data_IF_810499500756
#
_entry.id   IF_810499500756
#
_cell.length_a   1.000
_cell.length_b   1.000
_cell.length_c   1.000
_cell.angle_alpha   90.00
_cell.angle_beta   90.00
_cell.angle_gamma   90.00
#
_symmetry.space_group_name_H-M   'P 1'
#
loop_
_entity.id
_entity.type
_entity.pdbx_description
1 polymer ?
#
# COMPACT_ATOMS: atom_id res chain seq x y z
N UNK A 1 -35.12 11.24 -11.35
CA UNK A 1 -34.25 11.33 -10.25
C UNK A 1 -32.42 11.54 -10.55
N UNK A 2 -32.05 13.10 -10.77
CA UNK A 2 -30.59 13.22 -10.82
C UNK A 2 -29.77 12.15 -10.21
N UNK A 3 -29.08 11.52 -10.94
CA UNK A 3 -27.89 10.67 -10.19
C UNK A 3 -26.88 11.32 -9.63
N UNK A 4 -26.64 11.91 -8.41
CA UNK A 4 -25.82 12.74 -7.62
C UNK A 4 -24.46 11.96 -7.77
N UNK A 5 -23.21 12.06 -8.86
CA UNK A 5 -22.11 11.84 -8.98
C UNK A 5 -21.72 12.12 -7.17
N UNK A 6 -20.94 10.64 -6.72
CA UNK A 6 -20.91 10.85 -5.62
C UNK A 6 -19.14 11.27 -5.58
N UNK A 7 -18.73 12.13 -5.07
CA UNK A 7 -17.38 12.69 -4.75
C UNK A 7 -16.60 11.70 -4.32
N UNK A 8 -15.24 11.38 -4.36
CA UNK A 8 -14.68 10.30 -3.55
C UNK A 8 -12.80 11.09 -3.64
N UNK A 9 -13.31 11.87 -2.20
CA UNK A 9 -11.51 11.80 -1.71
C UNK A 9 -10.82 11.23 -1.92
N UNK A 10 -9.20 11.34 -2.72
CA UNK A 10 -8.49 10.10 -2.71
C UNK A 10 -6.71 10.70 -2.67
N UNK A 11 -5.85 9.79 -2.40
CA UNK A 11 -4.72 10.16 -1.74
C UNK A 11 -4.27 9.91 -3.12
N UNK A 12 -3.01 10.26 -3.69
CA UNK A 12 -2.17 10.63 -5.17
C UNK A 12 -1.08 9.84 -4.96
N UNK A 13 -0.54 8.54 -4.51
CA UNK A 13 1.06 8.04 -4.22
C UNK A 13 1.67 8.05 -5.02
N UNK A 14 3.44 8.65 -5.28
CA UNK A 14 3.85 8.48 -6.39
C UNK A 14 4.45 7.21 -6.05
N UNK A 15 4.21 5.97 -7.06
CA UNK A 15 5.07 4.71 -7.17
C UNK A 15 6.54 5.06 -8.14
N UNK A 16 7.28 4.16 -8.64
CA UNK A 16 8.94 3.80 -9.38
C UNK A 16 8.45 4.03 -10.62
N UNK A 17 7.22 3.69 -11.03
CA UNK A 17 6.96 3.90 -12.48
C UNK A 17 5.25 4.48 -13.11
N UNK A 18 4.49 5.01 -12.28
CA UNK A 18 4.01 5.58 -12.03
C UNK A 18 2.56 6.47 -10.79
N UNK A 19 1.70 5.98 -10.83
CA UNK A 19 1.21 6.89 -9.39
C UNK A 19 0.09 5.68 -8.90
N UNK A 20 -0.24 5.95 -7.71
CA UNK A 20 -1.54 5.05 -7.12
C UNK A 20 -2.49 5.71 -6.60
N UNK A 21 -3.82 5.91 -6.94
CA UNK A 21 -5.09 6.73 -6.69
C UNK A 21 -6.10 5.49 -5.43
N UNK A 22 -5.87 6.38 -4.23
CA UNK A 22 -6.34 5.36 -3.38
C UNK A 22 -7.05 6.05 -2.39
N UNK A 23 -8.67 5.82 -2.64
CA UNK A 23 -9.90 6.45 -1.70
C UNK A 23 -9.10 6.92 -0.12
N UNK A 24 -9.41 7.63 0.28
CA UNK A 24 -9.04 8.01 1.85
C UNK A 24 -9.96 7.41 2.72
N UNK A 25 -11.08 6.84 2.61
CA UNK A 25 -11.76 5.84 3.50
C UNK A 25 -11.01 4.56 3.59
N UNK A 26 -10.10 4.35 2.53
CA UNK A 26 -9.26 3.03 2.92
C UNK A 26 -8.07 3.37 3.15
N UNK A 27 -7.50 4.47 3.94
CA UNK A 27 -6.25 4.53 4.62
C UNK A 27 -6.89 4.81 6.06
N UNK A 28 -5.99 4.16 6.23
CA UNK A 28 -5.77 3.54 7.92
C UNK A 28 -5.10 4.88 8.67
N UNK A 29 -4.31 4.92 8.15
CA UNK A 29 -3.12 5.93 8.29
C UNK A 29 -1.77 6.03 7.25
N UNK A 30 -0.99 7.00 7.18
CA UNK A 30 0.29 7.13 6.34
C UNK A 30 1.79 7.40 7.36
N UNK A 31 2.36 6.68 6.87
CA UNK A 31 3.42 6.90 7.99
C UNK A 31 5.05 6.16 6.88
N UNK A 32 6.01 6.99 7.62
CA UNK A 32 7.08 6.45 7.28
C UNK A 32 7.84 5.16 6.99
N UNK A 33 8.07 4.83 5.97
CA UNK A 33 8.59 3.31 5.94
C UNK A 33 9.48 2.74 7.21
N UNK A 34 9.65 1.53 7.43
CA UNK A 34 10.10 0.88 8.31
C UNK A 34 10.82 -0.31 7.85
N UNK A 35 12.02 -0.76 7.83
CA UNK A 35 12.54 -2.26 7.88
C UNK A 35 11.37 -3.25 8.53
N UNK A 36 10.43 -4.01 7.69
CA UNK A 36 9.94 -5.11 8.26
C UNK A 36 10.73 -6.53 8.24
N UNK A 37 10.27 -7.35 9.29
CA UNK A 37 10.73 -8.36 9.84
C UNK A 37 10.54 -9.42 8.63
N UNK A 38 11.94 -9.86 8.10
CA UNK A 38 11.61 -10.93 6.93
C UNK A 38 11.10 -12.16 6.94
N UNK A 39 10.57 -12.98 6.31
CA UNK A 39 10.04 -14.14 5.69
C UNK A 39 10.65 -14.62 4.79
N UNK A 40 11.52 -15.87 5.48
CA UNK A 40 12.13 -16.41 4.80
C UNK A 40 11.19 -17.33 3.28
N UNK A 41 11.58 -17.32 2.19
CA UNK A 41 11.05 -18.46 1.40
C UNK A 41 9.29 -17.75 0.66
N UNK A 42 8.99 -16.45 0.77
CA UNK A 42 7.94 -15.60 0.37
C UNK A 42 8.28 -15.01 -0.27
N UNK A 43 7.34 -14.48 -1.57
CA UNK A 43 7.18 -14.41 -3.14
C UNK A 43 7.78 -12.45 -2.64
N UNK A 44 8.80 -12.47 -3.53
CA UNK A 44 9.67 -10.98 -3.34
C UNK A 44 8.52 -9.89 -3.50
N UNK A 45 7.33 -10.06 -3.77
CA UNK A 45 6.41 -8.90 -3.56
C UNK A 45 5.93 -8.54 -1.74
N UNK A 46 6.05 -10.31 -1.16
CA UNK A 46 5.63 -9.78 -0.22
C UNK A 46 6.79 -9.26 1.28
N UNK A 47 6.80 -7.82 1.54
CA UNK A 47 8.47 -7.42 2.09
C UNK A 47 8.73 -8.21 3.43
N UNK A 48 7.41 -8.48 4.41
CA UNK A 48 7.23 -8.79 5.66
C UNK A 48 6.72 -8.81 6.80
N UNK A 49 6.41 -8.53 7.60
CA UNK A 49 5.95 -8.31 8.66
C UNK A 49 6.51 -6.89 9.48
N UNK A 50 5.62 -6.03 9.65
CA UNK A 50 5.49 -4.63 10.06
C UNK A 50 4.66 -4.08 11.23
N UNK A 51 5.07 -3.73 12.12
CA UNK A 51 5.21 -3.29 13.69
C UNK A 51 4.03 -1.81 13.35
N UNK A 52 2.26 -2.31 13.24
CA UNK A 52 1.65 -1.14 13.23
C UNK A 52 0.99 -0.59 14.48
N UNK A 53 1.17 0.40 15.66
CA UNK A 53 1.28 0.21 16.89
C UNK A 53 0.98 -1.43 17.45
N UNK A 54 0.10 -1.47 18.28
CA UNK A 54 0.56 -2.72 18.83
C UNK A 54 -0.13 -3.63 17.90
N UNK A 55 0.07 -4.10 16.93
CA UNK A 55 -0.50 -5.19 15.27
C UNK A 55 0.62 -5.02 14.61
N UNK A 56 1.11 -6.28 14.13
CA UNK A 56 1.97 -6.85 13.09
C UNK A 56 1.16 -7.23 12.08
N UNK A 57 1.23 -6.41 10.68
CA UNK A 57 0.68 -6.29 9.78
C UNK A 57 1.80 -6.82 8.33
N UNK A 58 0.78 -7.27 7.83
CA UNK A 58 1.96 -7.55 5.95
C UNK A 58 2.58 -6.35 5.41
N UNK A 59 3.37 -6.16 4.97
CA UNK A 59 4.04 -5.12 4.19
C UNK A 59 4.36 -5.64 3.04
N UNK A 60 3.86 -5.46 1.86
CA UNK A 60 3.20 -5.67 0.36
C UNK A 60 4.43 -4.13 -0.13
N UNK A 61 4.88 -4.77 -1.33
CA UNK A 61 4.93 -3.84 -2.46
C UNK A 61 4.38 -3.86 -3.46
N UNK A 62 3.85 -3.25 -3.82
CA UNK A 62 2.45 -2.80 -4.59
C UNK A 62 2.79 -3.14 -6.14
N UNK A 63 4.13 -2.65 -6.30
CA UNK A 63 4.83 -2.13 -7.79
C UNK A 63 4.92 -4.07 -8.24
N UNK A 64 5.90 -4.82 -6.98
CA UNK A 64 6.27 -6.20 -7.12
C UNK A 64 4.78 -7.18 -7.27
N UNK A 65 3.38 -6.97 -6.68
CA UNK A 65 2.45 -7.49 -6.96
C UNK A 65 1.74 -7.62 -7.92
N UNK A 66 2.07 -6.56 -8.72
CA UNK A 66 1.48 -5.78 -10.29
C UNK A 66 2.85 -6.80 -11.08
N UNK A 67 3.84 -7.54 -10.98
CA UNK A 67 5.29 -8.03 -11.47
C UNK A 67 5.84 -6.81 -12.28
N UNK A 68 5.80 -5.97 -11.52
CA UNK A 68 6.58 -4.57 -11.99
C UNK A 68 7.73 -4.85 -10.66
N UNK A 69 9.17 -3.77 -10.78
CA UNK A 69 10.39 -3.66 -10.27
C UNK A 69 10.23 -3.24 -8.70
N UNK A 70 10.38 -3.93 -7.87
CA UNK A 70 10.95 -3.59 -6.51
C UNK A 70 11.32 -2.83 -6.03
N UNK A 71 10.71 -1.45 -5.32
CA UNK A 71 11.91 -0.51 -4.73
C UNK A 71 12.88 -1.07 -3.47
#
# INVERSE_FOLDING_TARGET
MAERISEIYSLLIPLLDGRLNIPRSCVAEVVGFQTPSEMPGAPPWYLGMFAWGSRQIPLISFEGTCGQTIP
#
